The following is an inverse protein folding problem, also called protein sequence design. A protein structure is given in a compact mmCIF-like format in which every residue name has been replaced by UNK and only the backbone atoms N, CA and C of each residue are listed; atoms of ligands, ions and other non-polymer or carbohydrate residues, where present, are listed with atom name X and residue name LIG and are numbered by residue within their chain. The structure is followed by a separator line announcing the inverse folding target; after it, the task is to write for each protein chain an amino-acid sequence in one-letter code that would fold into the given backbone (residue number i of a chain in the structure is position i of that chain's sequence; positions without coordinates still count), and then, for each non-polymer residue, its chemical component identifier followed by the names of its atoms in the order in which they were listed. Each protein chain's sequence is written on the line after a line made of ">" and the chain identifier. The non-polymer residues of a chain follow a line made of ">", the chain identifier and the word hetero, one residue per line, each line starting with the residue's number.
data_IF_134460408606
#
_entry.id   IF_134460408606
#
_cell.length_a   1.000
_cell.length_b   1.000
_cell.length_c   1.000
_cell.angle_alpha   90.00
_cell.angle_beta   90.00
_cell.angle_gamma   90.00
#
_symmetry.space_group_name_H-M   'P 1'
#
loop_
_entity.id
_entity.type
_entity.pdbx_description
1 polymer ?
#
# COMPACT_ATOMS: atom_id res chain seq x y z
N UNK A 1 -14.66 13.98 9.14
CA UNK A 1 -14.02 13.12 9.96
C UNK A 1 -13.92 13.75 11.58
N UNK A 2 -14.12 12.98 12.53
CA UNK A 2 -14.55 13.77 14.14
C UNK A 2 -12.88 13.47 14.70
N UNK A 3 -12.90 14.14 15.63
CA UNK A 3 -11.44 14.03 15.88
C UNK A 3 -11.33 12.24 16.91
N UNK A 4 -12.58 12.21 17.11
CA UNK A 4 -12.43 10.67 17.61
C UNK A 4 -11.96 9.78 16.43
N UNK A 5 -12.23 9.66 15.40
CA UNK A 5 -11.78 9.05 14.00
C UNK A 5 -10.02 9.42 13.78
N UNK A 6 -9.49 10.36 14.01
CA UNK A 6 -8.54 10.96 14.17
C UNK A 6 -7.28 9.94 15.22
N UNK A 7 -8.05 9.86 16.19
CA UNK A 7 -7.06 9.42 17.21
C UNK A 7 -7.52 7.66 17.30
N UNK A 8 -8.13 7.25 16.79
CA UNK A 8 -8.06 5.83 16.65
C UNK A 8 -7.46 5.52 15.25
N UNK A 9 -7.29 6.38 14.23
CA UNK A 9 -7.00 5.66 13.10
C UNK A 9 -5.40 6.23 13.42
N UNK A 10 -5.05 6.88 14.18
CA UNK A 10 -3.47 7.02 14.98
C UNK A 10 -2.92 6.08 15.86
N UNK A 11 -4.24 5.69 16.64
CA UNK A 11 -3.71 4.37 17.01
C UNK A 11 -3.60 2.77 16.42
N UNK A 12 -4.36 2.79 15.38
CA UNK A 12 -4.25 1.49 14.66
C UNK A 12 -3.12 1.87 13.73
N UNK A 13 -2.44 2.53 13.22
CA UNK A 13 -1.19 3.11 12.31
C UNK A 13 -0.15 2.89 13.36
N UNK A 14 0.17 2.92 14.67
CA UNK A 14 1.11 2.78 16.00
C UNK A 14 1.25 1.43 15.94
N UNK A 15 -0.03 0.63 16.15
CA UNK A 15 -0.12 -0.75 16.27
C UNK A 15 0.26 -1.48 15.10
N UNK A 16 -0.20 -0.88 13.80
CA UNK A 16 0.50 -1.56 12.62
C UNK A 16 1.93 -1.00 12.94
N UNK A 17 2.63 0.29 12.75
CA UNK A 17 3.85 0.35 12.74
C UNK A 17 4.92 -0.62 13.96
N UNK A 18 3.86 -0.97 14.96
CA UNK A 18 4.77 -1.75 15.59
C UNK A 18 5.22 -3.45 15.06
N UNK A 19 4.21 -4.06 14.36
CA UNK A 19 4.15 -5.36 14.01
C UNK A 19 5.24 -5.36 12.90
N UNK A 20 5.50 -4.25 12.47
CA UNK A 20 6.40 -4.42 11.19
C UNK A 20 7.75 -4.26 11.60
N UNK A 21 8.21 -3.37 13.27
CA UNK A 21 9.14 -3.23 13.68
C UNK A 21 9.67 -4.65 14.47
N UNK A 22 8.54 -5.42 14.89
CA UNK A 22 8.62 -6.48 15.32
C UNK A 22 8.97 -8.21 14.30
N UNK A 23 9.42 -7.53 12.88
CA UNK A 23 9.56 -8.49 11.59
C UNK A 23 11.08 -8.25 11.87
N UNK A 24 11.80 -9.81 11.20
CA UNK A 24 13.31 -9.64 11.17
C UNK A 24 13.70 -8.20 9.91
N UNK A 25 15.42 -7.81 10.52
CA UNK A 25 15.42 -6.46 9.69
C UNK A 25 15.61 -6.39 7.98
N UNK A 26 15.55 -7.54 7.10
CA UNK A 26 15.24 -7.43 5.41
C UNK A 26 13.82 -7.15 5.36
N UNK A 27 12.95 -7.93 6.01
CA UNK A 27 11.85 -7.57 6.20
C UNK A 27 11.23 -6.16 6.47
N UNK A 28 11.39 -5.60 7.52
CA UNK A 28 11.97 -3.95 7.80
C UNK A 28 11.80 -3.46 6.81
N UNK A 29 13.06 -3.40 5.84
CA UNK A 29 13.49 -2.98 4.82
C UNK A 29 12.65 -2.85 3.58
N UNK A 30 12.09 -3.60 3.37
CA UNK A 30 11.42 -4.02 2.12
C UNK A 30 9.64 -3.51 2.15
N UNK A 31 9.10 -4.06 3.33
CA UNK A 31 8.25 -3.38 4.00
C UNK A 31 8.25 -1.76 3.50
N UNK A 32 9.35 -1.26 4.00
CA UNK A 32 9.18 0.22 3.93
C UNK A 32 9.33 0.79 2.36
N UNK A 33 9.93 0.21 1.77
CA UNK A 33 10.11 0.18 0.31
C UNK A 33 8.62 0.16 -0.41
N UNK A 34 8.47 -1.10 -0.54
CA UNK A 34 6.99 -1.40 -0.56
C UNK A 34 5.86 -0.10 -0.19
N UNK A 35 5.98 0.20 1.27
CA UNK A 35 5.05 1.16 1.86
C UNK A 35 5.04 2.89 0.42
N UNK A 36 6.30 2.87 0.47
CA UNK A 36 6.65 4.18 -0.11
C UNK A 36 6.18 4.07 -1.72
N UNK A 37 6.47 2.84 -2.20
CA UNK A 37 6.05 2.57 -3.80
C UNK A 37 4.18 2.26 -3.51
N UNK A 38 3.67 2.03 -3.04
CA UNK A 38 2.15 1.79 -2.78
C UNK A 38 1.62 3.70 -2.17
N UNK A 39 2.42 4.17 -1.64
CA UNK A 39 1.93 5.75 -1.32
C UNK A 39 1.77 6.33 -2.27
N UNK A 40 2.87 6.03 -3.67
CA UNK A 40 2.91 6.46 -4.64
C UNK A 40 1.59 6.43 -5.89
N UNK A 41 1.76 5.27 -6.08
CA UNK A 41 1.01 4.23 -7.12
C UNK A 41 -0.06 3.74 -6.96
N UNK A 42 -0.10 3.33 -5.68
CA UNK A 42 -1.26 2.43 -4.84
C UNK A 42 -2.86 2.95 -4.88
N UNK A 43 -3.65 2.53 -4.16
CA UNK A 43 -4.80 2.35 -4.61
C UNK A 43 -5.29 3.96 -3.42
N UNK A 44 -6.85 4.41 -4.02
CA UNK A 44 -7.14 5.23 -3.10
C UNK A 44 -7.55 5.50 -1.86
N UNK A 45 -7.65 4.21 -1.17
CA UNK A 45 -8.34 3.86 -0.27
C UNK A 45 -7.39 3.25 0.40
N UNK A 46 -5.60 3.26 0.46
CA UNK A 46 -4.45 2.32 1.02
C UNK A 46 -4.38 2.77 2.19
N UNK A 47 -4.55 3.73 2.90
CA UNK A 47 -4.31 4.63 4.34
C UNK A 47 -5.63 3.77 5.22
N UNK A 48 -7.03 3.57 4.34
CA UNK A 48 -7.72 2.84 5.32
C UNK A 48 -8.13 1.43 5.12
N UNK A 49 -7.52 1.21 3.81
CA UNK A 49 -8.27 -0.11 3.35
C UNK A 49 -7.17 -1.22 3.60
N UNK A 50 -7.22 -2.98 3.55
CA UNK A 50 -6.98 -3.49 4.47
C UNK A 50 -5.31 -3.88 3.74
N UNK A 51 -4.92 -3.60 2.47
CA UNK A 51 -3.90 -3.56 1.38
C UNK A 51 -2.56 -3.69 2.71
N UNK A 52 -2.33 -2.24 3.24
CA UNK A 52 -1.34 -2.08 4.10
C UNK A 52 -0.86 -3.88 5.29
N UNK A 53 -1.70 -3.67 6.28
CA UNK A 53 -2.56 -4.34 7.49
C UNK A 53 -2.29 -6.38 6.84
N UNK A 54 -2.63 -6.77 5.37
CA UNK A 54 -2.61 -7.71 4.66
C UNK A 54 -1.11 -7.71 4.67
N UNK A 55 -0.60 -7.16 4.17
CA UNK A 55 1.12 -7.55 3.38
C UNK A 55 2.01 -7.84 4.65
N UNK A 56 1.74 -7.24 5.70
CA UNK A 56 2.62 -7.33 7.38
C UNK A 56 1.80 -8.74 7.89
N UNK A 57 0.68 -9.09 7.31
CA UNK A 57 -0.23 -10.50 7.63
C UNK A 57 0.94 -11.77 6.85
N UNK A 58 1.34 -11.26 5.71
CA UNK A 58 1.90 -12.48 4.78
C UNK A 58 3.23 -12.15 4.74
N UNK A 59 4.26 -11.02 5.29
CA UNK A 59 5.39 -11.16 6.29
C UNK A 59 5.51 -11.84 7.57
N UNK A 60 4.40 -11.57 8.23
CA UNK A 60 4.95 -12.14 9.83
C UNK A 60 4.80 -13.74 9.14
N UNK A 61 3.62 -14.46 8.33
CA UNK A 61 3.88 -15.92 7.82
C UNK A 61 4.84 -16.18 7.12
N UNK A 62 5.61 -15.52 6.29
CA UNK A 62 6.48 -15.78 6.27
C UNK A 62 8.22 -15.88 6.92
N UNK A 63 7.86 -15.09 7.72
CA UNK A 63 9.05 -14.72 8.20
C UNK A 63 8.93 -15.98 9.69
N UNK A 64 8.05 -16.34 10.00
CA UNK A 64 7.51 -17.49 11.06
C UNK A 64 8.13 -18.94 10.03
N UNK A 65 7.71 -19.07 9.02
CA UNK A 65 8.30 -20.04 8.06
C UNK A 65 9.93 -20.44 8.22
N UNK A 66 10.33 -19.39 8.22
CA UNK A 66 12.25 -18.73 8.02
C UNK A 66 12.47 -18.18 6.75
N UNK A 67 11.94 -18.14 5.79
CA UNK A 67 11.78 -17.51 4.76
C UNK A 67 12.61 -16.53 4.50
N UNK A 68 13.02 -16.05 3.52
CA UNK A 68 13.69 -14.70 2.82
C UNK A 68 12.73 -13.73 2.72
N UNK A 69 13.09 -12.58 2.69
CA UNK A 69 12.12 -11.53 2.21
C UNK A 69 11.60 -11.81 0.94
N UNK A 70 12.98 -11.86 0.35
CA UNK A 70 13.19 -11.83 -1.30
C UNK A 70 12.51 -13.03 -2.04
N UNK A 71 13.10 -14.26 -1.41
CA UNK A 71 12.61 -15.48 -1.82
C UNK A 71 10.86 -15.58 -1.66
N UNK A 72 9.88 -14.84 -1.06
CA UNK A 72 8.49 -14.25 -0.76
C UNK A 72 8.06 -13.63 -1.86
N UNK A 73 8.78 -12.65 -2.22
CA UNK A 73 8.22 -11.80 -3.10
C UNK A 73 8.81 -11.57 -4.62
N UNK A 74 10.28 -12.23 -4.61
CA UNK A 74 11.23 -11.61 -5.79
C UNK A 74 11.48 -10.81 -5.61
N UNK A 75 13.00 -10.86 -6.63
CA UNK A 75 13.77 -9.69 -6.60
C UNK A 75 13.35 -8.08 -6.95
N UNK A 76 12.05 -8.38 -7.72
CA UNK A 76 11.45 -6.90 -8.31
C UNK A 76 10.17 -6.57 -7.24
N UNK A 77 10.55 -6.06 -6.67
CA UNK A 77 9.69 -5.29 -5.50
C UNK A 77 8.18 -4.76 -6.21
N UNK A 78 8.75 -3.91 -6.89
CA UNK A 78 7.44 -3.10 -7.70
C UNK A 78 6.79 -4.01 -8.76
N UNK A 79 7.45 -4.72 -9.46
CA UNK A 79 6.22 -5.69 -9.69
C UNK A 79 5.55 -6.67 -9.24
N UNK A 80 6.23 -6.65 -7.82
CA UNK A 80 4.95 -7.52 -7.05
C UNK A 80 4.15 -6.25 -6.30
N UNK A 81 4.53 -5.64 -6.10
CA UNK A 81 3.42 -4.32 -5.72
C UNK A 81 2.29 -4.19 -6.65
N UNK A 82 2.87 -3.58 -8.05
CA UNK A 82 2.13 -4.09 -9.35
C UNK A 82 1.01 -4.92 -9.25
N UNK A 83 1.07 -6.06 -9.17
CA UNK A 83 0.54 -7.38 -9.10
C UNK A 83 -0.82 -7.36 -8.24
N UNK A 84 -0.09 -6.71 -6.75
CA UNK A 84 -0.71 -6.74 -5.47
C UNK A 84 -1.93 -5.47 -6.02
N UNK A 85 -1.92 -4.80 -6.84
CA UNK A 85 -2.75 -3.33 -6.77
C UNK A 85 -3.40 -3.23 -7.92
N UNK A 86 -3.27 -4.67 -9.33
CA UNK A 86 -3.66 -4.73 -10.49
C UNK A 86 -5.26 -4.31 -10.59
N UNK A 87 -5.78 -4.94 -9.52
CA UNK A 87 -7.73 -4.94 -9.38
C UNK A 87 -8.15 -3.81 -8.93
N UNK A 88 -7.24 -3.04 -8.06
CA UNK A 88 -7.91 -1.75 -7.24
C UNK A 88 -7.68 -0.48 -8.21
N UNK A 89 -8.54 0.26 -7.80
CA UNK A 89 -9.11 1.94 -8.07
C UNK A 89 -7.74 2.74 -7.78
N UNK A 90 -6.65 3.18 -8.73
CA UNK A 90 -5.75 3.77 -8.19
C UNK A 90 -5.77 5.32 -8.54
N UNK A 91 -5.15 6.45 -7.70
CA UNK A 91 -4.98 7.52 -8.19
C UNK A 91 -5.12 7.79 -9.90
N UNK A 92 -4.16 7.01 -10.39
CA UNK A 92 -3.90 7.07 -12.06
C UNK A 92 -5.52 7.10 -12.82
N UNK A 93 -6.13 6.51 -12.37
CA UNK A 93 -7.21 5.67 -12.97
C UNK A 93 -8.31 7.35 -12.85
N UNK A 94 -8.16 7.52 -11.68
CA UNK A 94 -9.33 8.81 -11.08
C UNK A 94 -8.50 9.71 -11.93
N UNK A 95 -7.55 10.22 -12.44
CA UNK A 95 -6.83 11.22 -13.39
C UNK A 95 -7.70 11.21 -14.73
N UNK A 96 -7.43 9.70 -15.03
CA UNK A 96 -7.65 9.62 -16.85
C UNK A 96 -8.45 9.57 -16.63
N UNK A 97 -9.69 9.37 -16.33
CA UNK A 97 -10.98 9.25 -16.13
C UNK A 97 -11.57 11.06 -16.13
N UNK A 98 -11.23 11.81 -15.08
CA UNK A 98 -11.13 13.28 -15.44
C UNK A 98 -10.48 13.97 -16.75
N UNK A 99 -9.51 13.70 -17.35
CA UNK A 99 -9.06 13.89 -18.54
C UNK A 99 -10.00 13.46 -19.28
N UNK A 100 -10.59 12.80 -19.48
CA UNK A 100 -11.12 11.80 -20.54
C UNK A 100 -12.64 13.00 -20.31
N UNK A 101 -13.37 13.77 -19.45
CA UNK A 101 -14.35 14.16 -19.76
C UNK A 101 -13.64 15.28 -20.55
N UNK A 102 -14.43 15.44 -21.94
CA UNK A 102 -14.77 16.38 -23.17
C UNK A 102 -14.05 17.94 -22.60
N UNK A 103 -13.25 18.15 -24.05
CA UNK A 103 -13.00 19.16 -23.85
C UNK A 103 -14.12 20.39 -24.48
N UNK A 104 -13.97 21.54 -23.66
CA UNK A 104 -15.42 22.42 -24.15
C UNK A 104 -15.51 22.83 -25.15
N UNK A 105 -16.17 22.41 -25.31
CA UNK A 105 -17.41 22.98 -26.84
C UNK A 105 -17.30 24.78 -26.27
N UNK A 106 -16.01 25.11 -26.67
CA UNK A 106 -16.13 26.64 -27.27
C UNK A 106 -16.39 26.89 -28.68
N UNK A 107 -17.97 27.15 -28.61
CA UNK A 107 -18.44 27.30 -29.45
C UNK A 107 -18.54 29.04 -29.56
N UNK A 108 -17.90 29.84 -30.62
CA UNK A 108 -17.50 31.07 -31.54
C UNK A 108 -18.42 31.89 -31.32
#
# INVERSE_FOLDING_TARGET
>A
MSIHDIIEGKKQWRAHMARVKSLPPDYQIVYKEMQRYLFKVGPTDLTDGPLLPGIVDFFEEGAAEGKGVLELIGEDVAAFCDDLIKDSRTYADVYQESLGGKPGTAEK
#
